data_IF_074912281524
#
_entry.id   IF_074912281524
#
_cell.length_a   1.000
_cell.length_b   1.000
_cell.length_c   1.000
_cell.angle_alpha   90.00
_cell.angle_beta   90.00
_cell.angle_gamma   90.00
#
_symmetry.space_group_name_H-M   'P 1'
#
loop_
_entity.id
_entity.type
_entity.pdbx_description
1 polymer ?
#
# COMPACT_ATOMS: atom_id res chain seq x y z
N UNK A 1 3.59 17.06 -8.82
CA UNK A 1 2.38 17.27 -7.41
C UNK A 1 3.98 16.41 -5.91
N UNK A 2 3.01 16.94 -4.86
CA UNK A 2 3.93 16.07 -3.84
C UNK A 2 3.20 14.99 -2.65
N UNK A 3 3.68 14.29 -2.76
CA UNK A 3 3.00 13.02 -1.61
C UNK A 3 3.84 13.34 -0.50
N UNK A 4 2.88 13.57 1.08
CA UNK A 4 3.79 13.29 2.26
C UNK A 4 2.82 13.20 3.31
N UNK A 5 3.44 13.12 4.24
CA UNK A 5 3.06 12.06 5.52
C UNK A 5 3.53 12.16 6.52
N UNK A 6 3.23 10.78 7.67
CA UNK A 6 3.96 10.86 8.93
C UNK A 6 3.74 9.37 8.78
N UNK A 7 4.81 8.67 9.15
CA UNK A 7 4.67 7.22 9.74
C UNK A 7 4.39 6.94 11.25
N UNK A 8 3.50 6.45 11.53
CA UNK A 8 2.72 6.41 13.03
C UNK A 8 3.51 5.20 13.46
N UNK A 9 3.45 3.87 12.44
CA UNK A 9 4.29 2.74 13.29
C UNK A 9 4.67 2.32 11.91
N UNK A 10 5.74 1.58 12.14
CA UNK A 10 6.75 0.63 11.38
C UNK A 10 7.17 -0.80 12.14
N UNK A 11 6.22 -1.98 11.95
CA UNK A 11 6.61 -3.04 12.68
C UNK A 11 7.47 -3.80 11.25
N UNK A 12 9.12 -4.32 11.46
CA UNK A 12 9.47 -4.69 10.09
C UNK A 12 9.07 -6.31 9.64
N UNK A 13 8.23 -6.38 8.39
CA UNK A 13 8.06 -7.79 7.82
C UNK A 13 6.57 -7.82 7.68
N UNK A 14 5.99 -6.96 8.91
CA UNK A 14 4.38 -7.52 9.51
C UNK A 14 3.32 -5.93 9.45
N UNK A 15 3.67 -4.95 9.65
CA UNK A 15 2.83 -3.74 9.75
C UNK A 15 4.10 -2.13 9.20
N UNK A 16 2.71 -1.51 8.41
CA UNK A 16 3.29 -0.45 8.22
C UNK A 16 1.71 0.73 8.12
N UNK A 17 1.78 1.67 8.59
CA UNK A 17 0.99 2.43 9.29
C UNK A 17 1.16 4.25 8.44
N UNK A 18 0.61 4.89 8.02
CA UNK A 18 1.22 6.15 7.44
C UNK A 18 -0.33 6.94 7.68
N UNK A 19 0.08 8.59 7.63
CA UNK A 19 -1.09 9.05 7.29
C UNK A 19 -0.76 10.13 5.30
N UNK A 20 -1.69 10.16 4.94
CA UNK A 20 -1.51 10.47 3.59
C UNK A 20 -2.26 12.59 3.76
N UNK A 21 -1.18 13.66 3.81
CA UNK A 21 -1.41 14.62 4.37
C UNK A 21 -1.54 15.60 3.27
N UNK A 22 -1.62 15.06 1.75
CA UNK A 22 -2.53 15.77 0.82
C UNK A 22 -3.12 17.12 0.79
N UNK A 23 -4.36 16.38 1.17
CA UNK A 23 -5.69 17.36 1.93
C UNK A 23 -5.77 16.89 3.02
N UNK A 24 -6.62 17.85 3.73
CA UNK A 24 -7.66 17.72 4.92
C UNK A 24 -8.20 16.57 4.39
N UNK A 25 -8.55 16.06 3.84
CA UNK A 25 -9.64 14.39 3.60
C UNK A 25 -8.94 13.16 3.66
N UNK A 26 -7.43 13.33 3.54
CA UNK A 26 -6.52 12.34 3.64
C UNK A 26 -6.52 11.27 4.87
N UNK A 27 -6.39 9.52 3.85
CA UNK A 27 -6.50 8.65 4.66
C UNK A 27 -5.39 8.59 5.88
N UNK A 28 -5.70 7.70 6.78
CA UNK A 28 -4.66 7.05 7.19
C UNK A 28 -4.38 5.53 6.55
N UNK A 29 -3.34 5.20 6.06
CA UNK A 29 -3.23 4.02 5.20
C UNK A 29 -2.33 2.71 6.31
N UNK A 30 -2.89 1.91 6.03
CA UNK A 30 -2.06 0.34 6.90
C UNK A 30 -1.73 -0.44 6.22
N UNK A 31 -0.73 -1.17 6.06
CA UNK A 31 -0.24 -2.07 5.06
C UNK A 31 -0.13 -3.26 6.40
N UNK A 32 -0.53 -4.61 5.57
CA UNK A 32 -0.20 -5.64 6.70
C UNK A 32 0.41 -6.72 6.02
N UNK A 33 1.49 -7.29 6.43
CA UNK A 33 1.80 -8.28 5.48
C UNK A 33 2.36 -10.12 6.46
N UNK A 34 1.32 -10.57 5.89
CA UNK A 34 1.00 -12.00 6.92
C UNK A 34 1.61 -13.20 5.77
N UNK A 35 1.99 -14.40 6.18
CA UNK A 35 2.55 -15.44 5.83
C UNK A 35 1.21 -16.06 5.54
N UNK A 36 0.95 -16.57 4.66
CA UNK A 36 0.19 -17.56 3.77
C UNK A 36 0.38 -18.89 2.64
N UNK A 37 0.67 -19.99 2.85
CA UNK A 37 0.23 -21.09 2.00
C UNK A 37 2.05 -20.40 1.07
N UNK A 38 3.15 -20.15 1.75
CA UNK A 38 4.24 -19.85 1.22
C UNK A 38 4.67 -18.70 0.57
N UNK A 39 3.68 -17.85 0.91
CA UNK A 39 3.29 -16.18 0.16
C UNK A 39 3.28 -15.47 1.09
N UNK A 40 3.01 -13.83 0.67
CA UNK A 40 2.52 -13.09 1.39
C UNK A 40 1.65 -12.78 1.27
N UNK A 41 0.67 -12.75 2.24
CA UNK A 41 -0.73 -11.70 2.13
C UNK A 41 -0.75 -10.43 2.23
N UNK A 42 -0.64 -9.54 1.62
CA UNK A 42 -0.64 -7.88 1.68
C UNK A 42 -2.20 -7.55 1.83
N UNK A 43 -2.39 -6.43 2.88
CA UNK A 43 -3.91 -6.03 3.18
C UNK A 43 -3.52 -4.78 3.28
N UNK A 44 -3.09 -3.82 2.37
CA UNK A 44 -4.22 -2.22 2.27
C UNK A 44 -5.08 -2.22 2.74
N UNK A 45 -5.29 -1.39 3.85
CA UNK A 45 -6.83 -0.72 4.42
C UNK A 45 -6.08 0.73 3.82
N UNK A 46 -7.42 1.95 3.85
CA UNK A 46 -7.35 3.06 3.88
C UNK A 46 -8.31 3.43 4.85
N UNK A 47 -8.14 4.24 5.43
CA UNK A 47 -9.29 4.63 6.77
C UNK A 47 -9.45 6.24 6.63
N UNK A 48 -10.68 6.35 5.69
CA UNK A 48 -10.59 8.25 5.09
C UNK A 48 -11.90 8.98 6.38
N UNK A 49 -11.16 10.11 6.25
CA UNK A 49 -11.95 11.06 7.94
C UNK A 49 -13.77 10.92 7.74
N UNK A 50 -14.25 10.87 6.62
CA UNK A 50 -15.83 10.70 6.05
C UNK A 50 -15.80 9.82 4.90
N UNK A 51 -17.23 9.70 5.17
CA UNK A 51 -17.66 8.70 3.83
C UNK A 51 -17.68 9.23 2.29
N UNK A 52 -17.96 10.88 2.19
CA UNK A 52 -17.66 11.51 1.14
C UNK A 52 -16.70 11.58 0.30
N UNK A 53 -15.17 11.29 1.47
CA UNK A 53 -14.09 11.68 1.33
C UNK A 53 -13.50 9.82 0.47
N UNK A 54 -14.31 9.30 1.15
CA UNK A 54 -13.55 7.29 0.86
C UNK A 54 -14.23 7.60 -0.94
N UNK A 55 -15.83 8.02 -0.69
CA UNK A 55 -16.46 8.04 -2.58
C UNK A 55 -15.63 8.72 -3.49
N UNK A 56 -15.28 9.68 -3.13
CA UNK A 56 -14.21 10.87 -3.81
C UNK A 56 -12.78 9.88 -4.25
N UNK A 57 -12.48 9.38 -2.94
CA UNK A 57 -10.94 8.95 -3.48
C UNK A 57 -11.25 7.27 -3.88
N UNK A 58 -12.04 6.55 -3.99
CA UNK A 58 -12.47 5.34 -4.95
C UNK A 58 -12.48 5.04 -6.13
N UNK A 59 -13.00 6.30 -6.47
CA UNK A 59 -13.24 6.16 -8.27
C UNK A 59 -12.00 6.51 -8.40
N UNK A 60 -10.96 7.11 -7.78
CA UNK A 60 -9.65 7.31 -9.10
C UNK A 60 -8.56 5.81 -8.23
N UNK A 61 -8.74 5.49 -7.21
CA UNK A 61 -7.81 3.88 -6.45
C UNK A 61 -8.69 3.27 -7.51
N UNK A 62 -9.61 2.71 -7.89
CA UNK A 62 -10.17 1.05 -8.59
C UNK A 62 -9.22 0.97 -9.36
N UNK A 63 -8.83 2.19 -10.37
CA UNK A 63 -8.26 2.20 -11.54
C UNK A 63 -6.53 1.95 -11.52
N UNK A 64 -6.41 2.46 -10.86
CA UNK A 64 -4.58 2.22 -10.40
C UNK A 64 -4.11 1.89 -9.55
N UNK A 65 -4.79 0.98 -8.49
CA UNK A 65 -4.77 -0.62 -7.71
C UNK A 65 -4.31 -1.33 -8.38
N UNK A 66 -4.64 -2.09 -8.98
CA UNK A 66 -4.05 -3.12 -9.86
C UNK A 66 -2.96 -2.99 -10.25
N UNK A 67 -2.70 -2.04 -10.92
CA UNK A 67 -1.51 -1.69 -11.74
C UNK A 67 -0.11 -1.34 -10.97
N UNK A 68 -0.41 -0.81 -9.95
CA UNK A 68 0.42 -0.80 -8.72
C UNK A 68 1.42 -2.14 -8.30
N UNK A 69 -0.22 -2.91 -8.53
CA UNK A 69 -0.03 -4.83 -7.69
C UNK A 69 0.92 -5.26 -8.49
N UNK A 70 0.33 -5.23 -9.85
CA UNK A 70 1.18 -5.62 -11.16
C UNK A 70 2.45 -5.57 -11.37
N UNK A 71 3.01 -4.04 -10.92
CA UNK A 71 4.48 -3.63 -10.85
C UNK A 71 4.94 -4.33 -10.34
N UNK A 72 4.28 -4.20 -8.97
CA UNK A 72 5.09 -4.72 -7.51
C UNK A 72 5.85 -5.75 -8.04
N UNK A 73 4.76 -7.18 -8.49
CA UNK A 73 4.74 -8.58 -8.48
C UNK A 73 6.12 -8.53 -9.75
N UNK A 74 5.93 -7.55 -11.16
CA UNK A 74 6.82 -7.56 -12.01
C UNK A 74 8.18 -7.48 -10.95
N UNK A 75 8.36 -6.62 -10.16
CA UNK A 75 9.60 -5.86 -9.50
C UNK A 75 10.37 -7.19 -8.19
N UNK A 76 9.14 -7.94 -8.05
CA UNK A 76 9.35 -9.26 -7.20
C UNK A 76 10.28 -10.31 -7.94
N UNK A 77 9.09 -10.25 -8.80
CA UNK A 77 10.02 -11.71 -9.82
C UNK A 77 11.26 -11.16 -10.70
N UNK A 78 11.75 -9.73 -10.91
CA UNK A 78 12.91 -8.92 -11.49
C UNK A 78 14.32 -9.43 -10.41
N UNK A 79 13.50 -8.90 -8.93
CA UNK A 79 14.08 -9.12 -7.82
C UNK A 79 14.24 -10.61 -7.25
N UNK A 80 13.69 -11.76 -7.79
CA UNK A 80 13.79 -12.96 -7.10
C UNK A 80 14.89 -13.76 -8.36
N UNK A 81 14.42 -13.90 -9.55
CA UNK A 81 15.65 -13.63 -10.72
C UNK A 81 16.80 -13.59 -10.17
N UNK A 82 17.35 -12.36 -9.54
CA UNK A 82 18.32 -11.83 -9.29
C UNK A 82 19.21 -12.68 -7.51
N UNK A 83 18.21 -13.13 -6.91
CA UNK A 83 18.59 -13.56 -5.78
C UNK A 83 19.15 -15.33 -6.31
N UNK A 84 18.66 -15.56 -7.15
CA UNK A 84 19.25 -17.19 -7.58
C UNK A 84 20.32 -16.86 -8.96
N UNK A 85 20.82 -16.18 -9.15
CA UNK A 85 22.21 -16.12 -9.49
C UNK A 85 23.38 -15.95 -8.32
N UNK A 86 24.22 -16.80 -8.66
CA UNK A 86 25.81 -16.91 -7.87
C UNK A 86 26.34 -16.20 -8.12
#
# INVERSE_FOLDING_TARGET
MAFFGKYLEVVPNARIVWTNEESDNGAVTTVTFEEKDGKTLLVMRERYPTKEALDIAIEGMDEAMPEVFEQLDAFLIARGASAGRP
#
